data_IF_541894338923
#
_entry.id   IF_541894338923
#
_cell.length_a   1.000
_cell.length_b   1.000
_cell.length_c   1.000
_cell.angle_alpha   90.00
_cell.angle_beta   90.00
_cell.angle_gamma   90.00
#
_symmetry.space_group_name_H-M   'P 1'
#
loop_
_entity.id
_entity.type
_entity.pdbx_description
1 polymer ?
#
# COMPACT_ATOMS: atom_id res chain seq x y z
N UNK A 1 -26.48 4.20 -15.18
CA UNK A 1 -25.25 4.37 -15.83
C UNK A 1 -24.25 3.79 -15.78
N UNK A 2 -23.38 3.05 -15.71
CA UNK A 2 -22.39 1.93 -15.92
C UNK A 2 -21.28 2.48 -14.74
N UNK A 3 -21.17 2.11 -14.04
CA UNK A 3 -19.72 2.36 -12.57
C UNK A 3 -19.25 1.30 -13.26
N UNK A 4 -17.63 1.09 -12.93
CA UNK A 4 -16.82 -0.25 -12.97
C UNK A 4 -15.65 -0.15 -12.07
N UNK A 5 -14.91 -1.04 -11.92
CA UNK A 5 -13.86 -0.78 -11.31
C UNK A 5 -12.49 -1.25 -11.95
N UNK A 6 -11.49 -0.74 -12.07
CA UNK A 6 -10.59 -1.57 -13.30
C UNK A 6 -9.18 -1.67 -12.63
N UNK A 7 -8.67 -2.77 -12.50
CA UNK A 7 -6.85 -2.77 -11.53
C UNK A 7 -6.05 -2.19 -13.11
N UNK A 8 -5.56 -1.09 -12.59
CA UNK A 8 -4.45 -0.59 -13.62
C UNK A 8 -2.89 -1.18 -13.66
N UNK A 9 -2.55 -1.12 -12.51
CA UNK A 9 -1.03 -1.30 -12.38
C UNK A 9 -1.13 -2.34 -10.76
N UNK A 10 0.01 -3.64 -11.16
CA UNK A 10 0.08 -4.50 -9.94
C UNK A 10 1.84 -4.50 -9.82
N UNK A 11 1.90 -3.90 -8.65
CA UNK A 11 3.35 -3.55 -8.47
C UNK A 11 3.49 -4.94 -7.17
N UNK A 12 4.86 -5.27 -7.48
CA UNK A 12 5.30 -5.69 -6.92
C UNK A 12 6.98 -6.06 -6.35
N UNK A 13 7.39 -6.55 -5.30
CA UNK A 13 8.82 -6.12 -4.71
C UNK A 13 9.00 -5.93 -3.26
N UNK A 14 10.26 -5.77 -2.41
CA UNK A 14 10.54 -6.05 -1.36
C UNK A 14 10.48 -4.42 -1.03
N UNK A 15 10.30 -4.13 0.28
CA UNK A 15 10.43 -2.88 1.02
C UNK A 15 10.59 -2.66 2.50
N UNK A 16 10.17 -1.27 2.80
CA UNK A 16 10.28 -1.43 4.07
C UNK A 16 8.93 -0.72 4.59
N UNK A 17 8.11 -1.42 6.22
CA UNK A 17 7.49 -1.04 6.14
C UNK A 17 7.85 -0.50 8.00
N UNK A 18 7.51 0.75 8.09
CA UNK A 18 8.11 2.01 9.12
C UNK A 18 6.26 2.06 9.83
N UNK A 19 6.23 1.93 11.18
CA UNK A 19 5.38 2.14 12.11
C UNK A 19 5.55 1.65 13.45
N UNK A 20 5.26 2.87 14.42
CA UNK A 20 5.45 2.62 15.93
C UNK A 20 6.75 2.52 16.22
N UNK A 21 7.69 3.13 15.49
CA UNK A 21 9.17 3.38 15.83
C UNK A 21 9.78 2.01 15.27
N UNK A 22 9.32 1.00 14.75
CA UNK A 22 10.04 -0.79 14.43
C UNK A 22 9.89 0.16 12.55
N UNK A 23 10.74 -1.09 12.32
CA UNK A 23 11.09 -1.04 10.32
C UNK A 23 11.14 -2.27 10.52
N UNK A 24 9.89 -2.79 9.25
CA UNK A 24 10.39 -3.99 9.19
C UNK A 24 10.67 -4.55 7.43
N UNK A 25 11.62 -5.55 7.25
CA UNK A 25 11.99 -5.82 6.07
C UNK A 25 10.07 -6.48 5.43
N UNK A 26 9.59 -6.31 4.71
CA UNK A 26 8.62 -6.98 4.01
C UNK A 26 8.65 -7.12 2.02
N UNK A 27 8.27 -8.26 1.70
CA UNK A 27 7.44 -8.45 0.73
C UNK A 27 6.64 -8.20 0.39
N UNK A 28 6.16 -7.40 -0.82
CA UNK A 28 4.97 -6.99 -1.18
C UNK A 28 4.16 -6.88 -2.35
N UNK A 29 2.86 -7.49 -2.89
CA UNK A 29 1.92 -6.96 -4.03
C UNK A 29 0.70 -6.06 -3.58
N UNK A 30 1.23 -5.28 -4.44
CA UNK A 30 0.08 -4.52 -4.48
C UNK A 30 -1.09 -3.89 -5.99
N UNK A 31 -2.09 -4.11 -5.68
CA UNK A 31 -3.16 -3.57 -6.89
C UNK A 31 -3.45 -2.46 -6.80
N UNK A 32 -3.41 -1.59 -7.66
CA UNK A 32 -4.09 -0.20 -7.96
C UNK A 32 -4.97 -0.38 -8.75
N UNK A 33 -5.82 0.17 -8.95
CA UNK A 33 -7.62 0.22 -9.19
C UNK A 33 -7.94 1.31 -9.41
N UNK A 34 -8.38 1.70 -11.00
CA UNK A 34 -9.33 3.10 -10.80
C UNK A 34 -10.58 3.05 -11.00
N UNK A 35 -12.04 3.66 -10.13
CA UNK A 35 -13.13 3.62 -10.48
C UNK A 35 -13.61 5.00 -11.60
N UNK A 36 -14.20 4.14 -11.93
CA UNK A 36 -14.95 4.85 -12.99
C UNK A 36 -16.64 5.12 -12.71
N UNK A 37 -16.99 6.26 -13.29
CA UNK A 37 -18.48 6.71 -13.49
C UNK A 37 -18.72 7.22 -14.86
N UNK A 38 -19.75 6.98 -15.45
CA UNK A 38 -19.84 6.99 -17.12
C UNK A 38 -18.72 7.34 -17.74
N UNK A 39 -17.42 6.39 -17.51
CA UNK A 39 -16.47 6.59 -18.69
C UNK A 39 -15.74 7.56 -17.93
N UNK A 40 -15.82 8.25 -17.12
CA UNK A 40 -14.96 9.42 -16.17
C UNK A 40 -14.37 8.76 -14.75
N UNK A 41 -13.02 8.73 -15.08
CA UNK A 41 -12.37 7.87 -13.79
C UNK A 41 -12.60 9.07 -12.59
N UNK A 42 -12.91 8.61 -11.71
CA UNK A 42 -12.87 9.04 -10.17
C UNK A 42 -12.23 8.99 -9.27
N UNK A 43 -12.75 7.87 -8.92
CA UNK A 43 -11.46 7.64 -7.70
C UNK A 43 -10.24 6.91 -7.79
N UNK A 44 -9.03 6.74 -7.11
CA UNK A 44 -8.14 5.84 -7.65
C UNK A 44 -7.68 5.33 -6.17
N UNK A 45 -7.47 3.66 -5.91
CA UNK A 45 -7.18 3.44 -4.41
C UNK A 45 -6.11 2.06 -5.03
N UNK A 46 -5.74 1.64 -3.37
CA UNK A 46 -5.01 0.40 -3.49
C UNK A 46 -5.45 0.01 -2.27
N UNK A 47 -4.76 -1.60 -2.94
CA UNK A 47 -4.95 -2.65 -1.77
C UNK A 47 -3.68 -3.50 -2.00
N UNK A 48 -3.86 -4.71 -1.33
CA UNK A 48 -2.63 -5.72 -1.01
C UNK A 48 -2.66 -6.29 0.07
N UNK A 49 -1.09 -7.01 -0.13
CA UNK A 49 -1.06 -7.99 0.60
C UNK A 49 0.66 -8.13 0.84
N UNK A 50 1.17 -8.06 2.53
CA UNK A 50 2.40 -7.98 2.63
C UNK A 50 3.35 -9.79 2.83
N UNK A 51 4.26 -9.81 2.32
CA UNK A 51 4.52 -10.75 3.43
C UNK A 51 6.17 -10.90 3.89
N UNK A 52 6.39 -11.80 4.45
CA UNK A 52 7.63 -12.00 5.14
C UNK A 52 7.46 -11.42 6.82
N UNK A 53 6.66 -10.94 7.39
CA UNK A 53 6.50 -10.48 8.42
C UNK A 53 6.06 -11.86 9.43
N UNK A 54 6.19 -11.56 10.63
CA UNK A 54 6.23 -12.92 11.81
C UNK A 54 4.51 -12.27 12.34
N UNK A 55 3.86 -13.41 12.69
CA UNK A 55 2.58 -12.89 13.39
C UNK A 55 2.64 -12.00 15.00
N UNK A 56 3.56 -12.02 15.60
CA UNK A 56 3.95 -11.03 16.50
C UNK A 56 4.12 -9.42 15.77
N UNK A 57 4.95 -9.45 14.86
CA UNK A 57 4.68 -8.02 14.15
C UNK A 57 3.83 -7.48 13.38
N UNK A 58 2.75 -8.60 12.56
CA UNK A 58 1.32 -7.64 12.25
C UNK A 58 0.81 -7.69 13.54
N UNK A 59 0.42 -8.55 14.75
CA UNK A 59 -0.30 -7.76 15.95
C UNK A 59 0.45 -6.38 16.19
N UNK A 60 1.64 -6.41 16.43
CA UNK A 60 1.71 -4.84 16.68
C UNK A 60 1.65 -3.72 15.43
N UNK A 61 1.91 -4.33 14.76
CA UNK A 61 1.23 -3.14 13.32
C UNK A 61 -0.16 -3.07 13.17
N UNK A 62 -0.89 -3.67 13.79
CA UNK A 62 -2.22 -3.32 13.55
C UNK A 62 -3.05 -3.19 14.57
N UNK A 63 -2.43 -3.23 15.71
CA UNK A 63 -3.27 -3.08 17.10
C UNK A 63 -3.57 -1.41 17.46
N UNK A 64 -2.23 -0.55 16.81
CA UNK A 64 -2.57 0.78 16.83
C UNK A 64 -3.56 1.40 15.98
N UNK A 65 -4.17 0.79 15.12
CA UNK A 65 -4.57 1.88 13.84
C UNK A 65 -4.23 2.98 13.47
N UNK A 66 -2.92 2.84 13.61
CA UNK A 66 -2.04 4.30 12.79
C UNK A 66 -1.84 4.01 11.51
N UNK A 67 -1.88 4.58 10.14
CA UNK A 67 -1.37 4.45 9.40
C UNK A 67 0.32 4.20 9.21
N UNK A 68 0.74 3.56 8.51
CA UNK A 68 2.22 2.84 8.40
C UNK A 68 2.69 3.25 6.95
N UNK A 69 4.22 3.93 7.49
CA UNK A 69 4.35 3.71 5.93
C UNK A 69 5.12 2.92 5.07
N UNK A 70 5.29 2.45 3.79
CA UNK A 70 5.21 1.37 3.25
C UNK A 70 6.56 2.02 2.31
N UNK A 71 7.49 1.92 2.30
CA UNK A 71 8.43 2.18 1.08
C UNK A 71 8.62 1.19 0.02
N UNK A 72 8.32 1.62 -0.85
CA UNK A 72 8.61 0.45 -2.31
C UNK A 72 9.98 0.58 -2.82
N UNK A 73 10.01 -0.66 -3.46
CA UNK A 73 11.46 -0.75 -4.27
C UNK A 73 11.70 0.07 -4.69
N UNK A 74 10.94 0.91 -5.33
CA UNK A 74 11.21 2.26 -6.62
C UNK A 74 11.38 3.44 -5.89
N UNK A 75 11.22 3.63 -4.52
CA UNK A 75 11.21 4.54 -4.02
C UNK A 75 10.06 5.50 -3.41
N UNK A 76 8.76 4.82 -4.33
CA UNK A 76 7.31 5.19 -4.01
C UNK A 76 7.31 4.92 -2.44
N UNK A 77 6.38 5.57 -1.61
CA UNK A 77 5.59 5.40 -0.52
C UNK A 77 4.66 5.45 -0.77
N UNK A 78 3.57 4.77 0.09
CA UNK A 78 2.35 4.18 0.47
C UNK A 78 2.30 4.36 2.15
N UNK A 79 1.13 5.15 2.20
CA UNK A 79 0.32 4.70 3.71
C UNK A 79 -0.55 3.89 3.49
N UNK A 80 -0.40 2.90 4.64
CA UNK A 80 -1.18 1.87 4.41
C UNK A 80 -1.98 1.07 5.44
N UNK A 81 -3.25 0.63 5.74
CA UNK A 81 -3.37 0.32 6.98
C UNK A 81 -4.03 -1.20 7.19
N UNK A 82 -3.24 -2.03 7.75
CA UNK A 82 -3.28 -3.47 8.04
C UNK A 82 -5.18 -3.77 8.33
N UNK A 83 -5.38 -4.70 7.48
CA UNK A 83 -6.90 -5.45 7.62
C UNK A 83 -6.61 -6.22 8.38
N UNK A 84 -6.00 -7.33 8.30
CA UNK A 84 -6.08 -8.75 9.24
C UNK A 84 -4.08 -8.97 9.44
N UNK A 85 -3.95 -10.17 9.75
CA UNK A 85 -2.96 -10.84 10.51
C UNK A 85 -2.47 -11.75 9.48
N UNK A 86 -3.08 -11.79 8.32
CA UNK A 86 -2.43 -12.36 6.87
C UNK A 86 -2.10 -11.29 6.08
N UNK A 87 -1.97 -10.25 6.54
CA UNK A 87 -0.86 -8.82 5.63
C UNK A 87 -1.66 -8.27 5.00
N UNK A 88 -3.21 -8.29 5.19
CA UNK A 88 -3.70 -7.77 3.80
C UNK A 88 -4.44 -6.20 3.94
N UNK A 89 -3.89 -5.47 3.51
CA UNK A 89 -3.93 -4.02 4.11
C UNK A 89 -4.89 -3.26 2.50
N UNK A 90 -5.13 -1.95 2.83
CA UNK A 90 -5.76 -0.81 1.94
C UNK A 90 -4.67 0.46 2.04
N UNK A 91 -4.53 0.95 1.07
CA UNK A 91 -3.43 1.75 1.17
C UNK A 91 -4.08 2.99 0.51
N UNK A 92 -4.08 4.35 1.04
CA UNK A 92 -4.71 5.45 0.78
C UNK A 92 -4.03 6.06 -0.37
N UNK A 93 -3.54 5.71 -0.88
CA UNK A 93 -2.73 6.12 -2.32
C UNK A 93 -1.19 5.86 -2.41
N UNK A 94 -0.87 5.98 -3.57
CA UNK A 94 0.52 5.51 -3.63
C UNK A 94 1.21 7.04 -3.68
N UNK A 95 2.17 7.81 -3.15
CA UNK A 95 2.64 8.72 -3.17
C UNK A 95 4.12 8.28 -4.01
N UNK A 96 4.12 9.57 -5.38
CA UNK A 96 5.06 9.69 -6.17
C UNK A 96 6.94 9.54 -5.18
N UNK A 97 7.63 8.54 -6.27
CA UNK A 97 8.65 9.00 -5.28
C UNK A 97 9.37 10.57 -5.41
N UNK A 98 9.69 10.39 -4.58
CA UNK A 98 10.77 11.98 -4.42
C UNK A 98 11.32 12.70 -5.38
N UNK A 99 11.81 13.68 -5.84
CA UNK A 99 12.23 13.74 -7.21
C UNK A 99 13.55 14.71 -6.34
N UNK A 100 14.54 14.00 -6.00
CA UNK A 100 15.65 14.58 -5.69
C UNK A 100 16.59 15.63 -6.67
N UNK A 101 16.42 15.43 -7.35
CA UNK A 101 16.63 15.90 -7.89
C UNK A 101 16.45 17.15 -8.76
N UNK A 102 16.50 16.73 -8.52
CA UNK A 102 16.30 17.46 -9.08
C UNK A 102 16.27 17.35 -9.77
N UNK A 103 15.90 17.32 -9.32
CA UNK A 103 15.40 17.45 -10.02
C UNK A 103 15.43 17.43 -10.27
#
# INVERSE_FOLDING_TARGET
MPNWVERIERIRGKGRLTGGGHIYSVGYVIDVYQKYSDSVPTLRFAKGHLSGMKAGDLVHSLLPHTPLDLELQDARHAQISLKNLDGEFEATGLIAPTRAKGA
#
